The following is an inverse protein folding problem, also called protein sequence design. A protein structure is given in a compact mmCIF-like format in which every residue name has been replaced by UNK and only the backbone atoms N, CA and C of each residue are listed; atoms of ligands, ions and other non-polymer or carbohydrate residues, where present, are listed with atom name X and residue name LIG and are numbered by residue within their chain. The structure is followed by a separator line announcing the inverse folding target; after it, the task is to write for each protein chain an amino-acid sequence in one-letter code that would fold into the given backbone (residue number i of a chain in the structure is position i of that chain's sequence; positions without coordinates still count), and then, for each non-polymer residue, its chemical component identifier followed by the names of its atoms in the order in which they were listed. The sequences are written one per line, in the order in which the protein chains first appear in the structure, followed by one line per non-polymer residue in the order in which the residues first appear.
data_IF_792812612435
#
_entry.id   IF_792812612435
#
_cell.length_a   1.000
_cell.length_b   1.000
_cell.length_c   1.000
_cell.angle_alpha   90.00
_cell.angle_beta   90.00
_cell.angle_gamma   90.00
#
_symmetry.space_group_name_H-M   'P 1'
#
loop_
_entity.id
_entity.type
_entity.pdbx_description
1 polymer ?
#
# COMPACT_ATOMS: atom_id res chain seq x y z
N UNK A 1 -23.00 -28.84 5.54
CA UNK A 1 -23.29 -29.92 6.28
C UNK A 1 -24.60 -29.06 6.92
N UNK A 2 -25.80 -29.23 7.18
CA UNK A 2 -26.79 -28.75 7.89
C UNK A 2 -27.04 -27.70 8.38
N UNK A 3 -25.78 -27.55 9.70
CA UNK A 3 -25.88 -26.13 10.52
C UNK A 3 -25.24 -25.07 9.38
N UNK A 4 -24.60 -25.39 8.76
CA UNK A 4 -23.87 -23.94 7.85
C UNK A 4 -25.35 -24.02 6.85
N UNK A 5 -26.15 -24.64 5.95
CA UNK A 5 -27.41 -24.56 5.80
C UNK A 5 -28.51 -23.75 6.29
N UNK A 6 -28.51 -24.46 7.86
CA UNK A 6 -29.39 -23.69 8.67
C UNK A 6 -29.02 -21.88 9.19
N UNK A 7 -27.89 -21.45 9.47
CA UNK A 7 -27.14 -20.43 9.34
C UNK A 7 -26.86 -19.32 8.10
N UNK A 8 -26.64 -20.21 7.05
CA UNK A 8 -27.40 -19.66 5.98
C UNK A 8 -28.56 -18.64 5.60
N UNK A 9 -29.85 -19.83 6.05
CA UNK A 9 -30.81 -19.52 5.55
C UNK A 9 -31.40 -18.37 6.86
N UNK A 10 -30.97 -18.73 7.77
CA UNK A 10 -30.91 -17.34 9.42
C UNK A 10 -30.28 -16.13 8.95
N UNK A 11 -29.71 -15.71 7.96
CA UNK A 11 -28.79 -14.27 7.76
C UNK A 11 -28.99 -14.26 6.29
N UNK A 12 -29.51 -15.26 5.14
CA UNK A 12 -29.67 -14.62 4.20
C UNK A 12 -31.37 -14.18 3.44
N UNK A 13 -32.58 -15.13 4.08
CA UNK A 13 -33.80 -14.90 3.99
C UNK A 13 -34.39 -13.61 4.66
N UNK A 14 -35.29 -13.51 3.51
CA UNK A 14 -36.19 -12.38 4.04
C UNK A 14 -37.49 -12.22 4.77
N UNK A 15 -37.76 -13.96 4.84
CA UNK A 15 -38.94 -14.98 5.08
C UNK A 15 -38.83 -14.94 6.81
N UNK A 16 -39.55 -13.76 7.54
CA UNK A 16 -39.35 -14.07 9.26
C UNK A 16 -39.94 -15.37 9.47
N UNK A 17 -40.79 -16.29 8.70
CA UNK A 17 -41.01 -17.86 9.28
C UNK A 17 -40.16 -18.77 8.85
N UNK A 18 -39.49 -18.17 7.71
CA UNK A 18 -37.85 -19.24 7.54
C UNK A 18 -36.97 -19.30 8.45
N UNK A 19 -36.81 -17.47 8.79
CA UNK A 19 -35.91 -17.47 9.76
C UNK A 19 -36.10 -17.53 10.67
N UNK A 20 -37.16 -17.72 11.67
CA UNK A 20 -37.87 -18.33 12.93
C UNK A 20 -37.21 -20.05 13.14
N UNK A 21 -37.69 -20.84 11.59
CA UNK A 21 -37.42 -21.87 11.56
C UNK A 21 -35.91 -22.80 11.67
N UNK A 22 -35.28 -21.54 10.95
CA UNK A 22 -33.91 -21.88 11.30
C UNK A 22 -33.30 -21.61 12.18
N UNK A 23 -33.56 -20.62 12.92
CA UNK A 23 -32.89 -20.12 14.35
C UNK A 23 -33.58 -21.53 15.43
N UNK A 24 -34.67 -21.96 15.20
CA UNK A 24 -35.10 -22.65 16.07
C UNK A 24 -34.05 -24.11 16.53
N UNK A 25 -34.30 -24.62 15.09
CA UNK A 25 -33.43 -25.51 14.51
C UNK A 25 -32.50 -25.27 15.37
N UNK A 26 -31.65 -24.73 14.79
CA UNK A 26 -30.09 -23.85 15.22
C UNK A 26 -30.03 -24.05 16.45
N UNK A 27 -31.28 -23.94 17.67
CA UNK A 27 -31.03 -23.52 18.72
C UNK A 27 -31.35 -25.20 19.56
N UNK A 28 -31.72 -25.97 19.13
CA UNK A 28 -31.71 -27.38 19.12
C UNK A 28 -30.62 -27.67 19.14
N UNK A 29 -30.31 -27.79 18.33
CA UNK A 29 -28.91 -28.43 17.58
C UNK A 29 -27.64 -27.90 18.47
N UNK A 30 -27.68 -26.93 18.63
CA UNK A 30 -27.01 -26.12 20.02
C UNK A 30 -26.99 -27.18 21.12
N UNK A 31 -28.32 -27.12 21.64
CA UNK A 31 -28.50 -27.69 23.12
C UNK A 31 -28.05 -29.63 23.24
N UNK A 32 -28.00 -29.77 21.65
CA UNK A 32 -27.02 -31.20 21.61
C UNK A 32 -26.02 -31.24 21.73
N UNK A 33 -24.89 -29.84 21.56
CA UNK A 33 -24.05 -29.42 21.80
C UNK A 33 -23.36 -29.29 19.71
N UNK A 34 -23.76 -29.58 18.79
CA UNK A 34 -23.65 -30.05 17.80
C UNK A 34 -22.92 -28.27 17.39
N UNK A 35 -21.21 -28.81 16.43
CA UNK A 35 -20.14 -27.82 16.73
C UNK A 35 -20.97 -26.44 15.51
N UNK A 36 -20.84 -25.74 15.76
CA UNK A 36 -21.03 -24.21 14.98
C UNK A 36 -22.22 -23.93 14.88
N UNK A 37 -23.53 -24.49 15.65
CA UNK A 37 -24.84 -24.75 15.64
C UNK A 37 -25.06 -23.62 16.89
N UNK A 38 -24.11 -22.92 17.80
CA UNK A 38 -24.57 -21.96 18.99
C UNK A 38 -23.74 -20.47 18.61
N UNK A 39 -24.43 -19.60 18.40
CA UNK A 39 -23.87 -18.16 18.20
C UNK A 39 -22.63 -17.64 18.60
N UNK A 40 -22.04 -18.20 19.63
CA UNK A 40 -21.20 -17.78 20.16
C UNK A 40 -19.61 -18.79 19.96
N UNK A 41 -19.98 -19.37 18.86
CA UNK A 41 -19.04 -20.61 17.98
C UNK A 41 -19.10 -19.53 16.36
N UNK A 42 -19.52 -18.50 16.19
CA UNK A 42 -19.97 -17.89 15.03
C UNK A 42 -18.88 -17.31 14.57
N UNK A 43 -17.63 -17.20 14.15
CA UNK A 43 -17.07 -15.97 13.53
C UNK A 43 -17.55 -14.83 13.14
N UNK A 44 -17.71 -13.89 13.60
CA UNK A 44 -18.07 -12.44 12.54
C UNK A 44 -19.55 -11.97 13.07
N UNK A 45 -20.27 -13.14 14.23
CA UNK A 45 -21.33 -11.97 14.87
C UNK A 45 -21.02 -12.05 16.36
N UNK A 46 -19.93 -11.95 16.84
CA UNK A 46 -19.30 -11.00 18.47
C UNK A 46 -19.49 -9.55 17.63
N UNK A 47 -20.50 -8.92 18.35
CA UNK A 47 -20.01 -7.43 18.31
C UNK A 47 -18.71 -7.16 19.03
N UNK A 48 -18.04 -6.65 18.49
CA UNK A 48 -16.55 -6.30 18.87
C UNK A 48 -16.81 -4.50 19.72
N UNK A 49 -16.93 -5.16 20.73
CA UNK A 49 -17.28 -4.47 21.61
C UNK A 49 -15.44 -3.98 22.87
N UNK A 50 -14.72 -3.42 22.03
CA UNK A 50 -13.19 -3.43 22.32
C UNK A 50 -13.54 -1.81 22.89
N UNK A 51 -13.37 -1.47 24.14
CA UNK A 51 -13.31 -0.04 24.35
C UNK A 51 -11.72 0.37 24.31
N UNK A 52 -10.89 -0.70 23.21
CA UNK A 52 -9.40 0.16 23.15
C UNK A 52 -9.56 0.25 21.69
N UNK A 53 -9.16 1.58 21.16
CA UNK A 53 -8.22 1.55 19.93
C UNK A 53 -7.81 0.19 19.32
N UNK A 54 -8.44 0.05 18.37
CA UNK A 54 -7.76 -1.16 17.26
C UNK A 54 -6.47 -1.02 17.13
N UNK A 55 -6.04 0.35 16.79
CA UNK A 55 -4.85 0.61 16.67
C UNK A 55 -4.33 1.81 17.65
N UNK A 56 -3.34 0.64 18.79
CA UNK A 56 -3.15 1.96 20.15
C UNK A 56 -2.16 2.84 18.98
N UNK A 57 -2.90 4.17 19.32
CA UNK A 57 -2.28 5.38 18.92
C UNK A 57 -1.18 5.45 20.12
N UNK A 58 0.65 5.11 19.31
CA UNK A 58 1.24 5.42 20.00
C UNK A 58 1.57 6.87 19.71
N UNK A 59 0.46 7.45 20.71
CA UNK A 59 0.74 8.77 21.04
C UNK A 59 1.88 9.60 21.38
N UNK A 60 2.88 10.15 20.70
CA UNK A 60 4.25 10.63 21.22
C UNK A 60 3.81 11.85 22.30
N UNK A 61 4.70 11.96 23.07
CA UNK A 61 4.59 12.83 24.18
C UNK A 61 3.64 14.64 23.77
N UNK A 62 3.97 14.53 22.22
CA UNK A 62 2.77 15.80 21.65
C UNK A 62 1.48 15.37 21.40
N UNK A 63 0.80 14.17 21.47
CA UNK A 63 -0.27 13.17 21.11
C UNK A 63 -0.60 13.39 19.87
N UNK A 64 0.65 13.30 19.01
CA UNK A 64 0.79 12.79 17.45
C UNK A 64 1.16 11.62 17.37
N UNK A 65 0.53 10.89 16.25
CA UNK A 65 0.30 9.35 15.61
C UNK A 65 1.89 9.87 15.11
N UNK A 66 2.61 8.40 14.72
CA UNK A 66 3.18 7.74 13.85
C UNK A 66 2.47 7.53 12.64
N UNK A 67 2.59 8.47 11.52
CA UNK A 67 2.52 7.21 10.11
C UNK A 67 3.35 7.43 8.76
N UNK A 68 3.03 6.20 8.28
CA UNK A 68 3.83 6.27 6.77
C UNK A 68 3.23 6.64 5.67
N UNK A 69 4.01 6.92 5.00
CA UNK A 69 3.07 7.87 3.70
C UNK A 69 2.56 6.45 2.67
N UNK A 70 3.45 5.71 2.85
CA UNK A 70 2.61 4.18 2.19
C UNK A 70 0.89 3.52 2.72
N UNK A 71 1.16 4.14 4.13
CA UNK A 71 0.14 3.39 5.18
C UNK A 71 -1.01 3.93 4.55
N UNK A 72 -1.12 5.64 4.36
CA UNK A 72 -2.02 6.67 4.04
C UNK A 72 -2.67 6.61 2.86
N UNK A 73 -1.65 5.98 1.83
CA UNK A 73 -2.36 5.30 0.28
C UNK A 73 -3.35 3.94 0.60
N UNK A 74 -2.54 2.85 1.39
CA UNK A 74 -3.14 1.48 1.47
C UNK A 74 -4.43 1.76 2.26
N UNK A 75 -4.37 2.75 3.57
CA UNK A 75 -6.08 3.03 3.83
C UNK A 75 -6.87 3.70 3.02
N UNK A 76 -6.70 4.40 2.63
CA UNK A 76 -7.74 5.55 1.45
C UNK A 76 -8.10 4.42 0.55
N UNK A 77 -6.84 3.30 -0.23
CA UNK A 77 -7.73 2.01 -1.24
C UNK A 77 -8.85 1.09 -0.23
N UNK A 78 -8.53 0.66 0.86
CA UNK A 78 -9.16 -0.43 1.93
C UNK A 78 -9.14 -0.31 3.19
N UNK A 79 -9.44 0.54 4.01
CA UNK A 79 -9.12 0.34 5.36
C UNK A 79 -8.89 -0.89 5.95
N UNK A 80 -9.67 -2.30 5.77
CA UNK A 80 -9.54 -3.26 6.17
C UNK A 80 -8.32 -4.24 5.80
N UNK A 81 -8.78 -3.92 4.31
CA UNK A 81 -6.79 -3.95 3.70
C UNK A 81 -5.81 -3.89 4.66
N UNK A 82 -6.12 -2.14 4.75
CA UNK A 82 -4.75 -1.96 5.74
C UNK A 82 -4.56 -2.25 6.81
N UNK A 83 -5.45 -2.67 7.57
CA UNK A 83 -5.25 -2.95 9.09
C UNK A 83 -4.84 -4.26 9.34
N UNK A 84 -5.29 -5.11 8.18
CA UNK A 84 -4.94 -7.02 8.07
C UNK A 84 -3.31 -6.38 8.34
N UNK A 85 -2.48 -5.78 6.90
CA UNK A 85 -1.00 -5.71 6.77
C UNK A 85 -0.79 -5.28 7.88
N UNK A 86 -1.36 -4.50 8.62
CA UNK A 86 -0.40 -3.79 9.71
C UNK A 86 -0.46 -4.83 10.86
N UNK A 87 -1.50 -5.30 10.95
CA UNK A 87 -1.52 -6.14 12.17
C UNK A 87 -1.80 -7.87 12.13
N UNK A 88 -2.12 -7.90 11.01
CA UNK A 88 -2.56 -9.39 10.79
C UNK A 88 -1.65 -10.77 9.91
N UNK A 89 -0.18 -9.89 9.32
CA UNK A 89 0.56 -10.41 8.87
C UNK A 89 0.53 -11.24 7.76
N UNK A 90 0.25 -10.23 6.69
CA UNK A 90 -0.30 -10.89 5.26
C UNK A 90 1.20 -11.61 4.51
N UNK A 91 1.45 -12.77 3.93
CA UNK A 91 2.97 -13.16 3.17
C UNK A 91 3.54 -12.41 2.27
N UNK A 92 4.14 -11.68 2.52
CA UNK A 92 4.39 -10.56 1.18
C UNK A 92 4.22 -11.65 -0.02
N UNK A 93 4.11 -10.77 -1.11
CA UNK A 93 4.15 -11.88 -2.61
C UNK A 93 5.49 -11.69 -3.02
N UNK A 94 6.19 -12.28 -4.22
CA UNK A 94 7.12 -12.28 -4.68
C UNK A 94 7.67 -11.16 -5.10
N UNK A 95 7.12 -10.39 -5.76
CA UNK A 95 6.61 -9.18 -6.48
C UNK A 95 7.12 -7.93 -5.44
N UNK A 96 6.54 -8.16 -4.02
CA UNK A 96 6.61 -7.17 -3.11
C UNK A 96 8.37 -7.25 -2.31
N UNK A 97 8.48 -8.73 -2.22
CA UNK A 97 10.02 -8.95 -1.55
C UNK A 97 10.96 -8.79 -3.21
N UNK A 98 10.84 -8.64 -3.94
CA UNK A 98 11.76 -8.69 -5.57
C UNK A 98 11.62 -6.61 -5.53
N UNK A 99 10.26 -6.06 -5.23
CA UNK A 99 10.65 -4.41 -4.88
C UNK A 99 11.53 -3.97 -4.03
N UNK A 100 11.26 -4.36 -2.50
CA UNK A 100 12.39 -4.41 -1.46
C UNK A 100 13.84 -4.40 -1.83
N UNK A 101 13.83 -5.88 -2.44
CA UNK A 101 15.04 -6.32 -2.92
C UNK A 101 15.82 -5.21 -4.51
N UNK A 102 14.91 -4.55 -5.27
CA UNK A 102 15.41 -3.75 -6.53
C UNK A 102 15.49 -2.85 -5.57
N UNK A 103 15.06 -1.92 -4.94
CA UNK A 103 15.30 -0.80 -4.11
C UNK A 103 16.49 -0.69 -3.30
N UNK A 104 16.54 -1.54 -2.44
CA UNK A 104 18.50 -2.07 -1.64
C UNK A 104 19.23 -2.33 -2.94
N UNK A 105 19.17 -2.90 -4.53
CA UNK A 105 20.43 -2.58 -5.21
C UNK A 105 20.43 -1.41 -5.73
N UNK A 106 19.60 -0.54 -6.28
CA UNK A 106 19.67 0.66 -6.47
C UNK A 106 20.31 1.52 -5.12
N UNK A 107 20.23 1.34 -4.29
CA UNK A 107 20.56 2.21 -3.22
C UNK A 107 21.88 2.00 -2.98
N UNK A 108 22.44 1.12 -2.93
CA UNK A 108 24.08 0.10 -2.93
C UNK A 108 24.87 0.18 -4.37
N UNK A 109 24.26 0.67 -5.25
CA UNK A 109 24.67 0.62 -6.18
C UNK A 109 25.88 1.95 -6.90
N UNK A 110 27.09 1.86 -7.44
CA UNK A 110 28.05 2.32 -7.43
C UNK A 110 27.79 2.88 -8.81
N UNK A 111 27.02 2.69 -9.79
CA UNK A 111 27.11 2.73 -11.69
C UNK A 111 26.00 2.24 -11.34
N UNK A 112 25.22 2.98 -12.98
CA UNK A 112 23.73 2.84 -12.95
C UNK A 112 23.83 1.84 -13.84
N UNK A 113 25.12 0.56 -14.50
CA UNK A 113 24.91 -0.08 -15.47
C UNK A 113 24.00 -1.29 -15.25
N UNK A 114 23.64 -1.62 -16.76
CA UNK A 114 22.91 -3.24 -16.10
C UNK A 114 23.50 -4.30 -15.35
N UNK A 115 24.86 -4.15 -15.65
CA UNK A 115 26.02 -5.15 -14.97
C UNK A 115 26.09 -4.79 -13.30
N UNK A 116 26.43 -3.66 -12.70
CA UNK A 116 25.94 -3.40 -11.67
C UNK A 116 24.91 -3.79 -10.77
N UNK A 117 23.48 -3.26 -11.83
CA UNK A 117 22.55 -3.52 -10.76
C UNK A 117 21.58 -5.20 -11.13
N UNK A 118 22.32 -6.04 -11.97
CA UNK A 118 21.99 -7.47 -12.24
C UNK A 118 22.95 -8.29 -11.05
N UNK A 119 24.09 -7.75 -11.00
CA UNK A 119 25.00 -8.51 -9.82
C UNK A 119 24.98 -8.64 -8.66
N UNK A 120 23.91 -7.45 -8.10
CA UNK A 120 23.28 -6.40 -6.83
C UNK A 120 22.42 -7.72 -7.13
N UNK A 121 21.26 -8.04 -7.71
CA UNK A 121 19.74 -8.48 -7.49
C UNK A 121 20.26 -9.84 -7.59
N UNK A 122 21.48 -10.44 -8.77
CA UNK A 122 22.16 -11.73 -8.37
C UNK A 122 22.71 -12.50 -7.15
N UNK A 123 23.53 -11.34 -6.50
CA UNK A 123 24.03 -11.69 -4.87
C UNK A 123 23.23 -11.93 -4.01
N UNK A 124 21.62 -11.06 -4.06
CA UNK A 124 20.94 -11.50 -3.24
C UNK A 124 19.74 -12.27 -3.40
N UNK A 125 19.66 -13.16 -4.77
CA UNK A 125 18.70 -13.63 -5.03
C UNK A 125 18.37 -14.66 -4.22
N UNK A 126 19.12 -15.51 -3.95
CA UNK A 126 18.58 -16.69 -2.67
C UNK A 126 18.09 -16.14 -1.72
N UNK A 127 17.70 -14.91 -1.02
CA UNK A 127 16.83 -14.16 0.02
C UNK A 127 15.61 -14.38 -0.54
N UNK A 128 14.92 -14.97 -1.90
CA UNK A 128 13.35 -14.83 -2.50
C UNK A 128 13.20 -16.20 -2.22
N UNK A 129 11.83 -16.11 -1.95
CA UNK A 129 11.30 -17.28 -1.63
C UNK A 129 10.22 -17.90 -2.83
N UNK A 130 10.50 -19.23 -2.92
CA UNK A 130 9.57 -19.66 -4.50
C UNK A 130 9.00 -20.60 -4.00
N UNK A 131 7.97 -20.75 -4.66
CA UNK A 131 6.71 -21.78 -4.43
C UNK A 131 7.08 -23.21 -4.71
N UNK A 132 7.81 -22.81 -5.97
CA UNK A 132 8.19 -24.16 -6.77
C UNK A 132 9.83 -23.67 -7.42
N UNK A 133 10.88 -24.40 -8.07
CA UNK A 133 11.71 -24.32 -8.90
C UNK A 133 11.68 -24.18 -10.19
N UNK A 134 10.57 -24.37 -10.91
CA UNK A 134 9.79 -23.80 -12.19
C UNK A 134 9.85 -22.01 -12.14
N UNK A 135 8.99 -21.92 -10.97
CA UNK A 135 8.73 -20.21 -10.67
C UNK A 135 9.98 -19.58 -11.13
N UNK A 136 10.93 -20.27 -9.90
CA UNK A 136 12.51 -18.99 -10.32
C UNK A 136 12.88 -18.61 -11.77
N UNK A 137 13.01 -19.65 -12.68
CA UNK A 137 13.38 -19.38 -13.80
C UNK A 137 12.30 -18.46 -14.79
N UNK A 138 10.92 -18.16 -14.13
CA UNK A 138 9.94 -17.07 -14.61
C UNK A 138 10.49 -16.02 -14.51
N UNK A 139 10.98 -15.97 -13.27
CA UNK A 139 10.94 -14.58 -12.13
C UNK A 139 12.38 -14.43 -12.45
N UNK A 140 13.11 -15.39 -12.63
CA UNK A 140 14.62 -14.22 -13.23
C UNK A 140 14.12 -13.72 -14.68
N UNK A 141 13.24 -14.07 -15.19
CA UNK A 141 13.15 -13.76 -16.78
C UNK A 141 12.43 -11.93 -16.66
N UNK A 142 11.45 -11.90 -16.03
CA UNK A 142 10.88 -10.29 -15.25
C UNK A 142 12.10 -9.66 -14.43
N UNK A 143 13.00 -10.30 -13.32
CA UNK A 143 13.40 -9.63 -13.03
C UNK A 143 14.67 -8.91 -13.70
N UNK A 144 15.12 -9.72 -15.03
CA UNK A 144 16.12 -9.00 -15.88
C UNK A 144 15.56 -7.84 -16.65
N UNK A 145 14.31 -8.02 -17.00
CA UNK A 145 13.41 -7.07 -17.68
C UNK A 145 13.52 -6.13 -16.78
N UNK A 146 12.82 -5.83 -15.22
CA UNK A 146 12.49 -4.80 -14.68
C UNK A 146 13.96 -3.98 -14.51
N UNK A 147 15.03 -4.91 -14.30
CA UNK A 147 16.33 -3.91 -14.22
C UNK A 147 16.84 -3.15 -15.48
N UNK A 148 16.78 -4.21 -16.87
CA UNK A 148 16.50 -3.17 -18.13
C UNK A 148 15.72 -2.14 -18.25
N UNK A 149 14.87 -1.95 -17.54
CA UNK A 149 14.10 -1.06 -17.38
C UNK A 149 13.95 0.37 -16.59
N UNK A 150 14.42 0.04 -15.22
CA UNK A 150 15.27 0.78 -15.03
C UNK A 150 16.68 1.07 -15.41
N UNK A 151 17.69 0.75 -15.75
CA UNK A 151 18.80 1.44 -16.44
C UNK A 151 18.13 2.23 -17.85
N UNK A 152 17.22 2.22 -18.57
CA UNK A 152 16.62 3.06 -18.94
C UNK A 152 16.42 3.96 -18.74
N UNK A 153 15.62 4.06 -17.29
CA UNK A 153 15.08 4.86 -16.95
C UNK A 153 16.69 6.19 -16.71
N UNK A 154 17.37 5.19 -15.90
CA UNK A 154 18.51 6.36 -15.62
C UNK A 154 19.28 6.77 -16.76
N UNK A 155 19.05 6.35 -17.87
CA UNK A 155 19.50 6.74 -18.62
C UNK A 155 19.25 8.20 -19.60
N UNK A 156 17.72 7.78 -19.67
CA UNK A 156 16.77 8.90 -19.77
C UNK A 156 16.92 10.25 -19.03
N UNK A 157 17.00 9.73 -17.88
CA UNK A 157 17.48 10.94 -16.87
C UNK A 157 18.92 11.80 -16.87
N UNK A 158 19.83 10.80 -17.15
CA UNK A 158 21.13 11.46 -17.32
C UNK A 158 21.09 12.26 -18.47
N UNK A 159 20.72 11.51 -20.06
CA UNK A 159 20.36 12.33 -21.18
C UNK A 159 19.66 13.54 -21.20
N UNK A 160 19.00 13.62 -20.36
CA UNK A 160 17.60 15.22 -19.98
C UNK A 160 18.73 15.81 -18.68
N UNK A 161 20.22 15.51 -18.37
CA UNK A 161 20.54 16.27 -17.60
C UNK A 161 20.11 16.24 -16.08
N UNK A 162 19.66 15.10 -15.47
CA UNK A 162 19.01 15.32 -13.93
C UNK A 162 19.74 14.89 -13.60
N UNK A 163 20.41 15.12 -12.31
CA UNK A 163 21.25 14.54 -11.59
C UNK A 163 20.42 13.59 -9.71
N UNK A 164 21.15 12.86 -9.72
CA UNK A 164 20.77 11.83 -8.34
C UNK A 164 21.12 12.93 -6.58
N UNK A 165 19.54 13.30 -6.32
CA UNK A 165 19.63 14.51 -5.13
C UNK A 165 19.80 13.12 -4.10
N UNK A 166 19.05 12.29 -3.67
CA UNK A 166 19.46 11.15 -2.98
C UNK A 166 18.57 9.94 -3.40
N UNK A 167 19.05 8.73 -2.53
CA UNK A 167 17.86 7.69 -2.67
C UNK A 167 17.61 7.48 -1.04
N UNK A 168 16.47 6.45 -1.23
CA UNK A 168 16.06 6.18 0.31
C UNK A 168 16.04 7.68 1.21
N UNK A 169 15.72 8.39 0.54
CA UNK A 169 15.72 10.08 1.25
C UNK A 169 14.69 9.81 2.59
N UNK A 170 15.35 10.14 3.95
CA UNK A 170 14.19 10.20 4.94
C UNK A 170 13.45 11.51 4.95
N UNK A 171 12.62 11.08 5.31
CA UNK A 171 10.93 12.35 5.31
C UNK A 171 11.16 12.40 6.94
N UNK A 172 10.82 13.29 7.75
CA UNK A 172 10.39 13.12 8.89
C UNK A 172 9.71 14.93 9.32
N UNK A 173 8.29 14.68 9.05
CA UNK A 173 7.43 16.02 9.50
C UNK A 173 6.16 15.43 10.74
N UNK A 174 5.79 17.18 10.75
CA UNK A 174 4.32 17.33 11.23
C UNK A 174 3.24 17.30 10.40
N UNK A 175 2.32 16.55 10.43
CA UNK A 175 0.78 16.82 9.25
C UNK A 175 -0.12 16.66 10.28
N UNK A 176 -0.96 17.93 10.99
CA UNK A 176 -1.95 17.98 11.83
C UNK A 176 -1.53 17.23 13.22
N UNK A 177 -2.51 15.93 13.24
CA UNK A 177 -2.33 15.07 13.97
C UNK A 177 -1.47 13.96 14.06
N UNK A 178 -0.55 14.12 12.83
CA UNK A 178 0.21 12.61 12.25
C UNK A 178 1.92 13.42 12.22
N UNK A 179 2.16 12.77 12.45
CA UNK A 179 4.27 12.86 12.38
C UNK A 179 3.96 11.67 11.43
N UNK A 180 4.34 12.50 10.27
CA UNK A 180 5.33 11.70 8.95
C UNK A 180 6.43 11.34 8.92
N UNK A 181 6.57 9.86 8.74
CA UNK A 181 8.01 9.97 8.75
C UNK A 181 8.02 8.46 7.75
N UNK A 182 8.77 8.77 6.65
CA UNK A 182 9.09 7.89 5.45
C UNK A 182 10.49 7.76 4.82
N UNK A 183 10.69 7.08 4.15
CA UNK A 183 11.52 7.42 2.86
C UNK A 183 11.13 7.41 1.64
N UNK A 184 11.75 8.20 0.59
CA UNK A 184 11.62 8.35 -0.60
C UNK A 184 12.42 7.85 -1.24
N UNK A 185 12.25 6.78 -2.14
CA UNK A 185 12.83 5.67 -2.97
C UNK A 185 14.38 6.90 -3.64
N UNK A 186 13.49 7.83 -4.64
CA UNK A 186 14.42 8.79 -5.17
C UNK A 186 13.77 10.01 -5.00
N UNK A 187 15.19 10.87 -5.16
CA UNK A 187 14.99 12.44 -5.16
C UNK A 187 15.80 12.90 -6.17
N UNK A 188 15.58 13.54 -7.53
CA UNK A 188 16.49 13.79 -8.69
C UNK A 188 16.44 15.52 -8.91
N UNK A 189 17.18 16.09 -9.25
CA UNK A 189 17.02 17.69 -9.64
C UNK A 189 17.44 17.85 -11.13
N UNK A 190 16.62 18.39 -11.93
CA UNK A 190 16.70 18.98 -13.23
C UNK A 190 18.02 20.11 -13.46
N UNK A 191 18.56 20.57 -14.98
CA UNK A 191 19.49 21.32 -14.78
C UNK A 191 19.27 23.05 -14.77
N UNK A 192 17.66 23.07 -14.14
CA UNK A 192 17.15 24.69 -14.18
C UNK A 192 16.59 24.42 -12.64
N UNK A 193 17.12 23.44 -11.67
CA UNK A 193 16.52 23.38 -10.30
C UNK A 193 15.18 22.40 -10.08
N UNK A 194 14.68 22.03 -10.96
CA UNK A 194 13.14 21.71 -10.28
C UNK A 194 13.46 20.27 -9.99
N UNK A 195 12.96 20.15 -8.97
CA UNK A 195 13.07 18.68 -8.66
C UNK A 195 12.07 18.01 -8.68
N UNK A 196 12.78 16.38 -8.91
CA UNK A 196 10.96 15.20 -9.20
C UNK A 196 11.59 14.54 -8.17
N UNK A 197 10.81 13.90 -7.75
CA UNK A 197 10.32 12.95 -6.64
C UNK A 197 9.91 11.67 -7.00
N UNK A 198 10.31 10.50 -6.77
CA UNK A 198 10.32 9.22 -7.68
C UNK A 198 10.33 8.01 -6.62
N UNK A 199 9.08 7.63 -6.85
CA UNK A 199 8.42 6.02 -6.66
C UNK A 199 8.85 5.04 -7.11
N UNK A 200 9.50 4.47 -7.02
CA UNK A 200 9.73 2.86 -7.92
C UNK A 200 8.74 1.41 -7.49
N UNK A 201 8.28 1.74 -8.45
CA UNK A 201 7.36 0.48 -8.83
C UNK A 201 7.19 -1.05 -9.25
N UNK A 202 7.46 -2.26 -9.34
CA UNK A 202 7.83 -3.31 -9.57
C UNK A 202 6.42 -3.86 -10.86
N UNK A 203 5.25 -3.13 -10.65
CA UNK A 203 4.03 -3.36 -11.22
C UNK A 203 4.45 -2.30 -12.80
N UNK A 204 3.35 -2.75 -13.74
CA UNK A 204 3.58 -2.30 -15.14
C UNK A 204 2.63 -1.23 -15.26
N UNK A 205 1.54 -0.80 -14.38
CA UNK A 205 0.93 0.47 -14.36
C UNK A 205 0.69 0.82 -13.44
N UNK A 206 0.35 2.20 -13.13
CA UNK A 206 -0.05 2.51 -12.07
C UNK A 206 -0.91 4.07 -12.38
N UNK A 207 -1.89 4.78 -11.55
CA UNK A 207 -2.27 6.08 -11.28
C UNK A 207 -1.70 7.16 -10.11
N UNK A 208 -1.14 8.24 -10.76
CA UNK A 208 -0.34 9.44 -9.91
C UNK A 208 -1.18 10.57 -9.22
N UNK A 209 -1.88 10.08 -9.97
CA UNK A 209 -3.53 11.88 -9.65
C UNK A 209 -3.73 12.00 -8.37
N UNK A 210 -4.21 10.60 -8.17
CA UNK A 210 -4.87 10.31 -7.08
C UNK A 210 -4.23 9.79 -6.11
N UNK A 211 -2.53 9.60 -6.61
CA UNK A 211 -1.51 8.75 -5.13
C UNK A 211 -0.84 9.66 -4.20
N UNK A 212 -1.98 9.18 -2.74
CA UNK A 212 -1.70 10.07 -1.61
C UNK A 212 -0.10 9.55 -1.31
N UNK A 213 0.73 8.76 -1.49
CA UNK A 213 1.50 8.58 -0.80
C UNK A 213 2.98 9.61 -2.14
N UNK A 214 2.97 9.96 -3.12
CA UNK A 214 3.16 10.59 -3.79
C UNK A 214 2.44 12.06 -3.46
N UNK A 215 1.31 12.47 -2.79
CA UNK A 215 0.95 13.83 -2.62
C UNK A 215 1.82 14.08 -0.80
N UNK A 216 2.03 12.73 -0.09
CA UNK A 216 2.98 13.37 1.01
C UNK A 216 4.08 13.66 1.20
N UNK A 217 4.64 13.00 -0.42
CA UNK A 217 6.15 13.58 -0.61
C UNK A 217 6.15 14.83 -1.20
N UNK A 218 5.20 15.57 -2.04
CA UNK A 218 5.55 16.51 -1.89
C UNK A 218 5.18 17.54 -1.49
N UNK A 219 4.58 17.50 -0.51
CA UNK A 219 4.03 18.42 1.00
C UNK A 219 5.43 18.19 2.06
N UNK A 220 6.36 16.98 1.64
CA UNK A 220 8.00 17.12 2.09
C UNK A 220 8.65 18.13 1.57
N UNK A 221 8.90 18.06 0.52
CA UNK A 221 9.47 19.02 -0.37
C UNK A 221 8.88 20.77 0.25
N UNK A 222 7.02 21.11 0.54
CA UNK A 222 7.22 22.24 1.03
C UNK A 222 7.15 22.36 2.76
N UNK A 223 7.50 21.25 2.78
CA UNK A 223 7.79 21.05 4.38
C UNK A 223 9.45 21.34 4.64
N UNK A 224 10.34 21.70 3.99
CA UNK A 224 11.43 21.62 3.54
C UNK A 224 12.69 20.89 3.83
N UNK A 225 11.90 18.93 3.68
CA UNK A 225 12.78 17.95 4.05
C UNK A 225 13.63 17.72 3.21
N UNK A 226 13.99 18.17 2.22
CA UNK A 226 14.55 18.20 1.07
C UNK A 226 15.75 19.41 0.85
N UNK A 227 15.90 20.29 1.92
CA UNK A 227 16.52 21.64 1.33
C UNK A 227 17.95 21.47 1.64
N UNK A 228 18.38 20.46 2.29
CA UNK A 228 20.12 20.06 2.61
C UNK A 228 20.41 19.37 1.65
N UNK A 229 20.01 19.07 1.13
CA UNK A 229 20.26 17.99 -0.74
C UNK A 229 20.43 18.79 -1.59
N UNK A 230 19.50 19.24 -1.36
CA UNK A 230 18.99 20.18 -3.50
C UNK A 230 19.92 21.45 -3.32
N UNK A 231 20.49 21.67 -4.65
CA UNK A 231 20.44 23.13 -4.81
C UNK A 231 19.60 24.33 -4.85
N UNK A 232 19.71 25.81 -4.47
CA UNK A 232 19.09 26.19 -4.63
C UNK A 232 19.03 27.52 -5.56
N UNK A 233 18.47 28.06 -6.06
CA UNK A 233 16.76 27.78 -6.11
C UNK A 233 16.45 26.74 -6.75
N UNK A 234 15.36 26.29 -5.75
CA UNK A 234 14.56 24.84 -6.81
C UNK A 234 13.36 25.09 -6.31
N UNK A 235 12.96 24.42 -7.35
CA UNK A 235 11.20 24.34 -7.56
C UNK A 235 10.64 22.67 -7.67
N UNK A 236 9.78 22.82 -7.26
CA UNK A 236 9.19 21.42 -7.31
C UNK A 236 8.05 20.66 -8.63
N UNK A 237 8.78 20.23 -9.41
CA UNK A 237 8.21 19.52 -10.48
C UNK A 237 7.14 18.78 -10.22
N UNK A 238 7.52 17.66 -9.67
CA UNK A 238 6.03 17.31 -9.20
C UNK A 238 7.04 15.84 -8.29
N UNK A 239 5.72 14.81 -8.56
CA UNK A 239 6.25 13.11 -7.62
C UNK A 239 5.61 12.51 -8.92
N UNK A 240 6.55 10.94 -9.03
CA UNK A 240 6.43 10.30 -10.18
C UNK A 240 6.23 8.75 -9.72
N UNK A 241 5.57 8.30 -10.13
CA UNK A 241 5.71 6.30 -9.97
C UNK A 241 6.31 5.98 -11.38
N UNK A 242 7.43 5.49 -10.74
CA UNK A 242 8.58 4.87 -11.84
C UNK A 242 8.01 3.40 -11.97
N UNK A 243 7.58 3.16 -13.05
CA UNK A 243 6.90 1.42 -13.58
C UNK A 243 8.05 0.94 -13.95
N UNK A 244 8.41 -0.28 -13.63
CA UNK A 244 9.63 -0.84 -13.92
C UNK A 244 9.36 -2.47 -14.70
N UNK A 245 8.01 -3.06 -14.16
CA UNK A 245 7.04 -4.18 -14.50
C UNK A 245 6.38 -4.48 -16.09
N UNK A 246 6.78 -3.34 -16.82
CA UNK A 246 6.22 -3.35 -18.23
C UNK A 246 6.99 -3.67 -19.25
N UNK A 247 6.67 -3.56 -20.37
CA UNK A 247 7.65 -4.11 -21.36
C UNK A 247 8.51 -2.97 -21.88
N UNK A 248 8.34 -1.66 -21.07
CA UNK A 248 9.31 -0.79 -21.27
C UNK A 248 8.82 0.06 -19.75
N UNK A 249 9.65 0.57 -18.91
CA UNK A 249 9.69 1.26 -18.05
C UNK A 249 8.57 2.84 -18.69
N UNK A 250 7.94 3.37 -17.55
CA UNK A 250 7.14 4.33 -18.26
C UNK A 250 7.32 4.96 -16.47
N UNK A 251 6.50 6.38 -16.68
CA UNK A 251 6.56 7.06 -15.94
C UNK A 251 5.28 7.89 -15.78
N UNK A 252 4.20 8.49 -14.60
CA UNK A 252 3.47 8.99 -14.43
C UNK A 252 3.58 9.76 -13.20
N UNK A 253 3.50 11.37 -14.05
CA UNK A 253 4.27 11.51 -12.89
C UNK A 253 2.45 12.43 -12.62
N UNK A 254 2.40 12.71 -10.94
CA UNK A 254 1.42 13.82 -10.63
C UNK A 254 2.05 15.27 -10.36
N UNK A 255 1.04 16.29 -11.12
CA UNK A 255 1.34 17.63 -11.41
C UNK A 255 1.78 18.53 -9.53
N UNK A 256 2.40 19.28 -9.75
CA UNK A 256 3.28 19.83 -8.82
C UNK A 256 2.33 20.70 -7.70
N UNK A 257 1.98 20.45 -6.56
CA UNK A 257 0.76 21.28 -5.73
C UNK A 257 1.76 22.06 -5.40
N UNK A 258 3.10 22.96 -5.62
CA UNK A 258 2.85 24.40 -5.42
C UNK A 258 2.61 25.13 -6.56
N UNK A 259 2.24 24.39 -7.99
CA UNK A 259 1.92 24.99 -8.77
C UNK A 259 -0.02 25.09 -8.89
N UNK A 260 -0.47 24.53 -8.15
CA UNK A 260 -2.18 24.58 -7.79
C UNK A 260 -3.00 24.51 -6.77
N UNK A 261 -2.89 25.41 -6.31
CA UNK A 261 -3.31 25.56 -4.74
C UNK A 261 -4.53 24.26 -4.07
N UNK A 262 -5.54 24.83 -5.25
CA UNK A 262 -6.62 23.92 -5.32
C UNK A 262 -6.42 22.68 -4.95
N UNK A 263 -5.41 21.94 -6.26
CA UNK A 263 -5.18 20.46 -5.85
C UNK A 263 -4.26 20.10 -4.57
N UNK A 264 -3.54 21.13 -4.25
CA UNK A 264 -2.76 21.46 -2.19
C UNK A 264 -3.72 21.29 -1.76
N UNK A 265 -5.02 21.55 -2.19
CA UNK A 265 -6.46 21.79 -0.70
C UNK A 265 -6.84 20.04 -0.82
N UNK A 266 -7.07 20.09 -1.93
CA UNK A 266 -7.67 19.02 -2.31
C UNK A 266 -6.93 17.47 -1.43
N UNK A 267 -5.57 17.54 -2.08
CA UNK A 267 -4.67 16.33 -1.42
C UNK A 267 -4.78 16.13 -0.16
N UNK A 268 -4.75 17.52 0.31
CA UNK A 268 -4.40 17.50 2.26
C UNK A 268 -5.24 16.99 2.92
N UNK A 269 -6.54 18.16 2.52
CA UNK A 269 -8.17 17.08 2.88
C UNK A 269 -8.31 15.46 2.71
N UNK A 270 -7.80 15.18 1.73
CA UNK A 270 -7.81 13.71 1.70
C UNK A 270 -6.78 12.47 2.71
N UNK A 271 -5.37 13.36 2.45
CA UNK A 271 -4.69 13.13 3.38
C UNK A 271 -5.05 13.26 5.03
N UNK A 272 -6.01 14.25 5.43
CA UNK A 272 -5.92 14.69 6.58
C UNK A 272 -7.45 13.96 7.09
N UNK A 273 -8.20 13.61 5.98
CA UNK A 273 -9.54 12.27 6.36
C UNK A 273 -8.70 11.09 6.95
N UNK A 274 -8.10 10.65 5.69
CA UNK A 274 -7.99 9.38 5.99
C UNK A 274 -6.58 9.13 7.82
N UNK A 275 -5.59 9.96 7.85
CA UNK A 275 -5.16 10.08 8.85
C UNK A 275 -6.26 10.33 10.31
N UNK A 276 -7.30 11.28 10.39
CA UNK A 276 -8.77 11.03 11.02
C UNK A 276 -9.41 9.28 11.24
N UNK A 277 -9.34 8.67 10.16
CA UNK A 277 -9.55 7.37 10.00
C UNK A 277 -8.76 6.62 10.61
N UNK A 278 -7.36 6.48 10.23
CA UNK A 278 -6.32 5.60 10.97
C UNK A 278 -6.23 5.58 12.51
N UNK A 279 -6.80 6.98 12.90
CA UNK A 279 -6.27 7.26 14.64
C UNK A 279 -7.72 7.27 14.57
N UNK A 280 -8.50 7.26 14.67
CA UNK A 280 -10.12 7.28 15.16
C UNK A 280 -10.05 6.12 16.47
N UNK A 281 -10.08 5.96 17.17
CA UNK A 281 -10.70 5.27 18.70
C UNK A 281 -11.74 4.61 18.30
N UNK A 282 -12.93 5.00 17.87
CA UNK A 282 -14.24 4.00 17.31
C UNK A 282 -14.23 3.72 15.65
N UNK A 283 -12.88 3.54 14.84
CA UNK A 283 -12.71 3.15 13.78
C UNK A 283 -13.12 1.43 13.47
N UNK A 284 -14.11 1.56 12.59
CA UNK A 284 -14.42 -0.04 11.70
C UNK A 284 -14.08 0.31 10.77
N UNK A 285 -13.07 -0.70 10.65
CA UNK A 285 -11.96 -0.67 8.97
C UNK A 285 -12.78 -1.48 8.23
N UNK A 286 -14.32 -0.62 7.60
CA UNK A 286 -14.43 -1.45 6.75
C UNK A 286 -13.41 -1.80 5.25
N UNK A 287 -14.29 -3.01 4.81
CA UNK A 287 -13.66 -3.45 3.40
C UNK A 287 -14.33 -2.30 2.47
N UNK A 288 -13.23 -1.52 1.47
CA UNK A 288 -13.84 -1.05 0.27
C UNK A 288 -13.35 -1.54 -0.59
N UNK A 289 -14.65 -2.53 -1.51
CA UNK A 289 -14.58 -3.20 -2.47
C UNK A 289 -14.70 -2.19 -3.67
N UNK A 290 -13.75 -2.68 -4.94
CA UNK A 290 -13.13 -2.04 -5.69
C UNK A 290 -12.51 -2.77 -6.95
N UNK A 291 -11.98 -2.26 -7.85
CA UNK A 291 -11.14 -2.81 -9.17
C UNK A 291 -10.11 -2.90 -8.56
N UNK A 292 -9.41 -2.30 -7.00
CA UNK A 292 -8.25 -2.64 -6.93
C UNK A 292 -8.08 -4.26 -5.77
N UNK A 293 -9.25 -4.71 -6.03
CA UNK A 293 -9.61 -5.95 -5.09
C UNK A 293 -8.68 -7.18 -6.15
N UNK A 294 -9.19 -6.89 -7.11
CA UNK A 294 -8.88 -8.10 -8.30
C UNK A 294 -7.81 -7.71 -9.58
N UNK A 295 -7.43 -5.90 -9.02
CA UNK A 295 -6.08 -5.85 -10.10
C UNK A 295 -5.15 -6.97 -9.62
N UNK A 296 -4.79 -7.33 -10.37
CA UNK A 296 -2.80 -8.19 -10.00
C UNK A 296 -1.81 -7.38 -9.60
N UNK A 297 -2.36 -5.78 -10.03
CA UNK A 297 -0.89 -4.85 -9.57
C UNK A 297 -1.46 -3.83 -8.37
N UNK A 298 -2.64 -4.51 -8.23
CA UNK A 298 -3.58 -3.87 -6.88
C UNK A 298 -3.36 -5.11 -5.23
N UNK A 299 -4.50 -5.34 -5.23
CA UNK A 299 -4.79 -6.74 -3.96
C UNK A 299 -5.07 -7.90 -4.54
N UNK A 300 -5.04 -8.51 -5.90
CA UNK A 300 -5.40 -9.30 -6.62
C UNK A 300 -5.51 -10.91 -6.05
N UNK A 301 -5.07 -11.09 -5.06
CA UNK A 301 -4.77 -12.33 -3.74
C UNK A 301 -5.37 -11.41 -2.30
N UNK A 302 -6.29 -10.40 -2.19
CA UNK A 302 -6.68 -10.33 -1.43
C UNK A 302 -8.08 -11.27 -0.57
N UNK A 303 -7.24 -11.71 0.65
CA UNK A 303 -8.08 -13.00 1.56
C UNK A 303 -9.17 -11.95 1.73
N UNK A 304 -9.93 -11.07 1.71
CA UNK A 304 -11.44 -10.96 1.78
C UNK A 304 -12.40 -11.04 0.85
N UNK A 305 -11.64 -11.62 -0.38
CA UNK A 305 -12.52 -11.69 -1.25
C UNK A 305 -12.60 -13.67 -1.37
N UNK A 306 -11.43 -13.93 -0.62
CA UNK A 306 -11.64 -15.33 -0.50
C UNK A 306 -12.52 -15.85 0.39
N UNK A 307 -13.14 -15.33 1.61
CA UNK A 307 -14.22 -15.66 1.83
C UNK A 307 -15.27 -14.55 1.70
N UNK A 308 -16.38 -15.85 1.64
CA UNK A 308 -17.64 -15.33 0.62
C UNK A 308 -18.66 -14.87 1.10
N UNK A 309 -18.29 -14.78 2.72
CA UNK A 309 -19.36 -14.05 3.94
C UNK A 309 -19.29 -12.34 3.94
N UNK A 310 -18.35 -12.31 3.51
CA UNK A 310 -17.58 -10.51 3.10
C UNK A 310 -18.35 -10.12 2.01
N UNK A 311 -18.56 -10.77 1.40
CA UNK A 311 -18.90 -9.98 -0.67
C UNK A 311 -20.08 -9.74 -0.75
N UNK A 312 -21.34 -10.09 0.25
CA UNK A 312 -22.36 -9.99 0.19
C UNK A 312 -22.97 -8.78 1.37
N UNK A 313 -21.95 -8.31 1.74
CA UNK A 313 -22.48 -6.74 2.60
C UNK A 313 -22.49 -5.44 1.77
N UNK A 314 -23.22 -5.70 0.75
CA UNK A 314 -23.72 -4.34 0.08
C UNK A 314 -25.36 -3.93 0.22
#
# INVERSE_FOLDING_TARGET
GLVGTLRRKLVTTTNESERLEAGYALARLALDNQPGAHPDQWAGILTFDSPEALVPLDEDETGKVWIYPSAVDAFIKCPLHWFMQAHGGTDKSFEANFGTLLHKVLEEAKTNTYEELWKGVESKWHTLEFEASWDEKREIRKAKKMVENLVGYLDDRAEKNYRLVGTEVLIDFDLGRAHIRGRVDRVEQGPDGQVMIVDLKTYASGKADENSQLGLYQLAFMEHQFDELIEQPATLEGASLLLVGGKKFSTNAQTSLTENEELQKSMRAIIDDAIIGMSAQEALFQANVGTHCTDPNGYGNCSILLTPAVSYAG
#
